data_IF_904214544758
#
_entry.id   IF_904214544758
#
_cell.length_a   1.000
_cell.length_b   1.000
_cell.length_c   1.000
_cell.angle_alpha   90.00
_cell.angle_beta   90.00
_cell.angle_gamma   90.00
#
_symmetry.space_group_name_H-M   'P 1'
#
loop_
_entity.id
_entity.type
_entity.pdbx_description
1 polymer ?
#
# COMPACT_ATOMS: atom_id res chain seq x y z
N UNK A 1 -70.78 18.23 12.00
CA UNK A 1 -69.30 18.82 11.75
C UNK A 1 -68.49 17.54 12.17
N UNK A 2 -68.12 16.27 11.24
CA UNK A 2 -67.51 15.16 11.80
C UNK A 2 -66.18 15.20 10.75
N UNK A 3 -64.93 15.60 11.74
CA UNK A 3 -63.93 15.59 10.33
C UNK A 3 -63.75 14.10 10.43
N UNK A 4 -63.42 12.99 8.86
CA UNK A 4 -62.64 12.45 8.54
C UNK A 4 -61.00 12.60 8.56
N UNK A 5 -60.33 11.14 10.11
CA UNK A 5 -58.75 11.99 10.02
C UNK A 5 -58.69 10.66 9.04
N UNK A 6 -58.15 11.19 7.63
CA UNK A 6 -57.04 9.67 6.56
C UNK A 6 -55.84 9.48 7.41
N UNK A 7 -56.08 8.50 7.53
CA UNK A 7 -54.69 7.47 7.83
C UNK A 7 -53.85 7.48 6.72
N UNK A 8 -52.88 8.74 6.70
CA UNK A 8 -51.82 8.35 5.32
C UNK A 8 -50.84 7.24 6.20
N UNK A 9 -50.70 6.23 5.42
CA UNK A 9 -49.53 5.35 5.56
C UNK A 9 -48.29 5.69 4.42
N UNK A 10 -47.68 6.33 5.71
CA UNK A 10 -46.40 6.46 5.02
C UNK A 10 -45.49 5.38 4.70
N UNK A 11 -45.55 5.05 3.60
CA UNK A 11 -44.45 3.96 3.32
C UNK A 11 -42.88 4.59 3.28
N UNK A 12 -42.11 4.55 4.57
CA UNK A 12 -40.95 4.49 4.66
C UNK A 12 -40.18 3.59 3.62
N UNK A 13 -39.53 3.83 2.34
CA UNK A 13 -38.67 2.94 1.91
C UNK A 13 -37.78 2.45 2.87
N UNK A 14 -37.52 1.67 3.27
CA UNK A 14 -36.45 1.04 4.27
C UNK A 14 -35.34 0.31 2.72
N UNK A 15 -34.77 1.26 2.80
CA UNK A 15 -33.62 0.59 2.04
C UNK A 15 -32.76 -0.61 2.56
N UNK A 16 -32.96 -1.77 2.35
CA UNK A 16 -32.24 -2.56 3.06
C UNK A 16 -30.86 -2.38 1.72
N UNK A 17 -29.67 -1.58 2.37
CA UNK A 17 -28.39 -1.64 2.08
C UNK A 17 -27.61 -3.02 2.62
N UNK A 18 -27.20 -4.00 1.32
CA UNK A 18 -27.10 -4.94 1.18
C UNK A 18 -25.49 -4.88 2.33
N UNK A 19 -25.30 -5.65 3.01
CA UNK A 19 -23.95 -5.42 3.75
C UNK A 19 -22.93 -5.77 3.02
N UNK A 20 -21.50 -5.06 2.80
CA UNK A 20 -20.46 -5.27 1.98
C UNK A 20 -19.27 -6.08 3.00
N UNK A 21 -18.87 -6.79 2.20
CA UNK A 21 -17.41 -7.38 2.59
C UNK A 21 -16.25 -6.32 2.28
N UNK A 22 -15.73 -5.16 3.16
CA UNK A 22 -14.71 -4.67 3.05
C UNK A 22 -13.25 -5.35 2.66
N UNK A 23 -13.17 -6.43 2.94
CA UNK A 23 -12.00 -7.24 2.52
C UNK A 23 -11.99 -7.51 0.96
N UNK A 24 -13.00 -7.99 0.71
CA UNK A 24 -13.29 -8.53 -0.50
C UNK A 24 -13.75 -7.40 -2.00
N UNK A 25 -12.68 -7.29 -2.90
CA UNK A 25 -12.97 -6.65 -3.97
C UNK A 25 -12.72 -7.52 -4.95
N UNK A 26 -13.69 -7.22 -5.74
CA UNK A 26 -13.62 -8.18 -7.29
C UNK A 26 -13.86 -7.05 -8.55
N UNK A 27 -12.90 -7.29 -9.73
CA UNK A 27 -13.50 -6.15 -10.78
C UNK A 27 -14.40 -6.81 -11.39
N UNK A 28 -15.34 -6.40 -11.61
CA UNK A 28 -16.55 -6.87 -12.21
C UNK A 28 -16.50 -6.10 -14.22
N UNK A 29 -16.60 -7.25 -14.62
CA UNK A 29 -16.62 -6.65 -16.03
C UNK A 29 -17.73 -5.87 -16.35
N UNK A 30 -17.25 -4.89 -16.60
CA UNK A 30 -18.51 -3.70 -17.27
C UNK A 30 -18.08 -2.82 -18.54
N UNK A 31 -18.80 -2.54 -19.14
CA UNK A 31 -18.78 -1.32 -20.25
C UNK A 31 -18.15 0.01 -19.64
N UNK A 32 -16.47 0.26 -20.52
CA UNK A 32 -15.68 1.27 -19.53
C UNK A 32 -15.72 2.50 -20.80
N UNK A 33 -16.87 3.12 -20.87
CA UNK A 33 -16.21 4.15 -21.75
C UNK A 33 -14.82 5.37 -20.90
N UNK A 34 -14.97 5.71 -20.58
CA UNK A 34 -13.99 6.69 -20.16
C UNK A 34 -12.76 5.65 -18.88
N UNK A 35 -11.66 6.34 -19.35
CA UNK A 35 -10.90 5.99 -18.50
C UNK A 35 -9.52 7.31 -18.50
N UNK A 36 -9.18 7.08 -17.37
CA UNK A 36 -8.36 7.84 -16.48
C UNK A 36 -6.90 7.61 -17.12
N UNK A 37 -6.03 8.29 -17.43
CA UNK A 37 -4.66 8.26 -18.02
C UNK A 37 -3.69 7.41 -16.37
N UNK A 38 -4.10 8.07 -15.39
CA UNK A 38 -3.70 7.13 -13.99
C UNK A 38 -4.22 5.87 -13.82
N UNK A 39 -5.41 5.84 -14.35
CA UNK A 39 -6.01 4.21 -14.06
C UNK A 39 -4.91 2.98 -14.97
N UNK A 40 -4.01 3.60 -15.77
CA UNK A 40 -3.48 2.65 -16.77
C UNK A 40 -2.09 2.36 -15.99
N UNK A 41 -1.37 3.34 -15.26
CA UNK A 41 -0.21 3.07 -14.40
C UNK A 41 -1.05 1.91 -13.20
N UNK A 42 -1.83 2.30 -12.39
CA UNK A 42 -3.06 1.36 -11.11
C UNK A 42 -3.09 0.20 -12.08
N UNK A 43 -3.22 -0.20 -13.10
CA UNK A 43 -4.00 -1.80 -13.88
C UNK A 43 -2.44 -1.63 -14.06
N UNK A 44 -1.41 -1.49 -14.59
CA UNK A 44 -0.09 -1.95 -14.62
C UNK A 44 0.68 -2.43 -13.50
N UNK A 45 0.23 -1.66 -12.27
CA UNK A 45 1.07 -1.92 -11.08
C UNK A 45 0.34 -3.12 -10.37
N UNK A 46 -0.99 -3.21 -10.44
CA UNK A 46 -2.03 -4.73 -9.74
C UNK A 46 -1.38 -5.82 -10.61
N UNK A 47 -1.19 -5.52 -11.86
CA UNK A 47 -1.01 -7.11 -12.88
C UNK A 47 0.35 -7.20 -13.19
N UNK A 48 1.68 -6.48 -12.94
CA UNK A 48 2.73 -6.46 -13.42
C UNK A 48 3.34 -7.19 -12.24
N UNK A 49 2.60 -7.84 -11.40
CA UNK A 49 2.84 -8.75 -9.70
C UNK A 49 2.76 -10.04 -10.28
N UNK A 50 2.87 -10.94 -11.42
CA UNK A 50 3.11 -12.28 -11.88
C UNK A 50 4.11 -12.50 -11.85
N UNK A 51 4.61 -13.32 -10.68
CA UNK A 51 5.60 -13.63 -9.71
C UNK A 51 7.16 -13.04 -9.37
N UNK A 52 7.48 -12.23 -10.42
CA UNK A 52 8.78 -11.55 -11.13
C UNK A 52 8.41 -10.27 -10.52
N UNK A 53 8.22 -9.63 -9.39
CA UNK A 53 8.17 -7.88 -9.59
C UNK A 53 9.89 -7.27 -10.11
N UNK A 54 9.94 -7.45 -11.38
CA UNK A 54 10.85 -7.07 -11.74
C UNK A 54 10.49 -5.47 -12.69
N UNK A 55 11.09 -4.32 -12.34
CA UNK A 55 10.56 -3.15 -12.78
C UNK A 55 10.31 -3.01 -14.38
N UNK A 56 9.63 -1.84 -14.80
CA UNK A 56 9.12 -1.61 -16.07
C UNK A 56 10.28 -0.62 -16.23
N UNK A 57 11.42 -1.27 -17.01
CA UNK A 57 12.09 -0.06 -17.57
C UNK A 57 11.50 0.02 -19.38
N UNK A 58 11.03 1.82 -19.33
CA UNK A 58 10.36 1.93 -20.33
C UNK A 58 9.18 1.67 -20.64
N UNK A 59 8.07 1.54 -19.80
CA UNK A 59 6.84 1.24 -19.41
C UNK A 59 6.07 2.17 -20.85
N UNK A 60 5.53 1.44 -22.03
CA UNK A 60 4.86 2.44 -22.68
C UNK A 60 3.74 2.21 -22.17
N UNK A 61 2.66 3.31 -22.17
CA UNK A 61 1.29 3.09 -21.79
C UNK A 61 0.53 3.90 -23.28
N UNK A 62 -0.66 3.01 -23.49
CA UNK A 62 -1.47 3.51 -24.80
C UNK A 62 -2.51 3.90 -24.02
N UNK A 63 -3.44 4.52 -24.74
CA UNK A 63 -4.93 4.86 -24.64
C UNK A 63 -5.78 5.02 -25.58
N UNK A 64 -6.56 3.86 -26.29
CA UNK A 64 -7.63 3.87 -27.62
C UNK A 64 -6.16 4.50 -29.14
N UNK A 65 -5.34 4.03 -29.09
CA UNK A 65 -3.96 3.89 -30.30
C UNK A 65 -3.14 5.04 -30.10
N UNK A 66 -3.50 6.01 -29.11
CA UNK A 66 -2.48 7.26 -28.61
C UNK A 66 -1.68 6.75 -27.54
N UNK A 67 -0.26 7.06 -27.60
CA UNK A 67 0.53 6.77 -26.25
C UNK A 67 0.20 8.07 -26.01
N UNK A 68 0.83 7.79 -24.34
CA UNK A 68 0.58 8.90 -23.18
C UNK A 68 1.55 9.68 -22.81
N UNK A 69 1.56 10.81 -22.55
CA UNK A 69 2.92 11.56 -21.99
C UNK A 69 2.49 12.01 -20.65
N UNK A 70 3.18 11.55 -19.61
CA UNK A 70 2.42 12.43 -18.27
C UNK A 70 3.33 13.45 -17.67
N UNK A 71 2.56 14.35 -17.65
CA UNK A 71 3.91 15.45 -16.94
C UNK A 71 3.21 15.86 -15.91
N UNK A 72 1.81 15.43 -15.06
CA UNK A 72 1.83 15.39 -13.72
C UNK A 72 2.78 14.94 -12.98
N UNK A 73 2.70 15.30 -11.67
CA UNK A 73 4.25 15.01 -10.37
C UNK A 73 3.12 13.72 -9.97
N UNK A 74 2.11 13.41 -9.88
CA UNK A 74 1.74 11.72 -9.32
C UNK A 74 2.30 10.73 -10.11
N UNK A 75 1.54 11.12 -11.63
CA UNK A 75 2.31 9.82 -12.63
C UNK A 75 3.24 9.89 -12.87
N UNK A 76 4.24 11.01 -12.55
CA UNK A 76 5.70 10.52 -12.57
C UNK A 76 6.87 9.95 -11.82
N UNK A 77 6.14 10.52 -10.38
CA UNK A 77 6.28 9.22 -9.44
C UNK A 77 5.75 7.66 -9.75
N UNK A 78 4.56 7.68 -9.89
CA UNK A 78 4.20 6.19 -10.26
C UNK A 78 5.63 5.83 -11.07
N UNK A 79 5.68 6.37 -12.14
CA UNK A 79 6.53 5.57 -13.51
C UNK A 79 7.76 5.53 -12.69
N UNK A 80 8.33 6.71 -12.14
CA UNK A 80 9.89 6.23 -11.48
C UNK A 80 9.59 5.33 -10.30
N UNK A 81 8.58 5.27 -9.41
CA UNK A 81 8.15 3.89 -8.57
C UNK A 81 8.18 2.55 -9.47
N UNK A 82 8.27 2.41 -11.18
CA UNK A 82 8.02 1.44 -11.47
C UNK A 82 9.56 0.90 -12.40
N UNK A 83 10.43 2.02 -12.37
CA UNK A 83 11.67 2.10 -13.03
C UNK A 83 12.77 0.44 -12.21
N UNK A 84 13.56 0.10 -12.41
CA UNK A 84 14.70 -1.29 -11.84
C UNK A 84 15.77 -1.03 -11.03
N UNK A 85 16.18 0.43 -11.51
CA UNK A 85 17.47 1.01 -10.22
C UNK A 85 16.41 1.89 -9.56
N UNK A 86 15.38 0.92 -8.79
CA UNK A 86 14.36 1.41 -8.03
C UNK A 86 15.45 3.01 -6.99
N UNK A 87 14.85 4.22 -6.85
CA UNK A 87 15.36 5.16 -6.08
C UNK A 87 14.92 4.72 -4.62
N UNK A 88 15.24 5.17 -3.58
CA UNK A 88 14.77 5.46 -2.44
C UNK A 88 13.32 5.74 -1.97
N UNK A 89 12.59 5.11 -1.61
CA UNK A 89 10.61 5.88 -1.87
C UNK A 89 11.11 7.44 -1.03
N UNK A 90 11.52 7.86 -0.18
CA UNK A 90 12.19 8.15 0.54
C UNK A 90 12.55 9.64 -0.01
N UNK A 91 12.96 9.65 -1.15
CA UNK A 91 13.73 10.50 -2.46
C UNK A 91 12.11 10.65 -3.10
N UNK A 92 11.64 9.30 -3.80
CA UNK A 92 10.31 9.33 -4.62
C UNK A 92 9.43 10.61 -3.93
N UNK A 93 9.15 10.19 -2.73
CA UNK A 93 7.96 11.04 -2.34
C UNK A 93 8.27 11.92 -0.96
N UNK A 94 9.89 12.17 -1.21
CA UNK A 94 10.24 13.92 -0.50
C UNK A 94 9.63 14.58 -0.17
N UNK A 95 9.21 15.19 -0.87
CA UNK A 95 8.12 16.60 -0.97
C UNK A 95 6.63 15.66 -0.35
N UNK A 96 6.12 14.42 -0.45
CA UNK A 96 4.58 14.22 -0.30
C UNK A 96 4.65 14.49 1.35
N UNK A 97 6.10 13.55 1.85
CA UNK A 97 5.98 13.23 3.01
C UNK A 97 6.97 14.20 3.99
N UNK A 98 7.86 15.65 3.52
CA UNK A 98 8.40 16.26 3.99
C UNK A 98 8.44 16.83 5.49
N UNK A 99 6.89 17.01 5.69
CA UNK A 99 6.55 17.46 6.78
C UNK A 99 6.14 16.82 8.08
N UNK A 100 5.85 15.09 7.78
CA UNK A 100 6.11 14.04 8.34
C UNK A 100 7.29 13.23 8.88
N UNK A 101 9.05 13.73 7.74
CA UNK A 101 10.01 13.26 8.10
C UNK A 101 10.42 14.17 8.94
N UNK A 102 10.45 15.38 8.97
CA UNK A 102 10.57 16.95 9.75
C UNK A 102 10.17 16.30 11.17
N UNK A 103 8.83 16.17 11.14
CA UNK A 103 7.99 15.83 12.69
C UNK A 103 8.50 14.85 13.52
N UNK A 104 8.88 13.61 12.48
CA UNK A 104 9.51 12.13 13.12
C UNK A 104 11.36 12.47 13.47
N UNK A 105 11.81 13.38 12.44
CA UNK A 105 12.93 14.06 13.12
C UNK A 105 12.99 14.64 14.52
N UNK A 106 12.07 15.66 14.73
CA UNK A 106 11.98 16.05 15.85
C UNK A 106 11.49 15.57 17.38
N UNK A 107 10.83 14.25 16.71
CA UNK A 107 10.21 13.66 17.96
C UNK A 107 10.95 12.45 18.31
N UNK A 108 11.64 12.29 17.16
CA UNK A 108 13.64 11.15 18.16
C UNK A 108 14.51 12.16 18.67
N UNK A 109 14.54 13.52 18.15
CA UNK A 109 15.58 14.21 19.31
C UNK A 109 14.93 14.34 20.26
N UNK A 110 13.90 14.59 20.45
CA UNK A 110 13.33 14.76 22.06
C UNK A 110 13.20 12.95 22.86
N UNK A 111 13.18 12.42 21.44
CA UNK A 111 12.89 11.00 22.95
C UNK A 111 14.79 10.71 23.23
N UNK A 112 15.68 11.04 22.27
CA UNK A 112 16.74 10.97 23.00
C UNK A 112 17.37 11.70 24.14
N UNK A 113 16.72 13.09 23.65
CA UNK A 113 16.76 13.52 25.09
C UNK A 113 16.49 13.28 26.24
N UNK A 114 15.35 12.77 26.32
CA UNK A 114 14.59 12.23 27.57
C UNK A 114 15.17 10.79 27.71
N UNK A 115 15.90 10.07 27.08
CA UNK A 115 16.82 8.13 27.17
C UNK A 115 17.96 9.16 27.68
N UNK A 116 18.33 10.23 27.39
CA UNK A 116 19.84 10.51 27.91
C UNK A 116 20.22 11.14 29.40
N UNK A 117 18.79 12.01 29.48
CA UNK A 117 18.39 12.33 30.88
C UNK A 117 18.42 11.35 32.16
N UNK A 118 17.98 10.07 31.89
CA UNK A 118 18.68 8.74 32.53
C UNK A 118 19.60 8.44 32.65
N UNK A 119 20.83 9.05 32.10
CA UNK A 119 22.02 8.20 31.66
C UNK A 119 22.20 7.05 30.79
N UNK A 120 21.21 6.44 30.10
CA UNK A 120 21.17 5.59 28.79
C UNK A 120 22.32 6.21 27.75
N UNK A 121 22.49 5.65 27.06
CA UNK A 121 23.23 5.29 25.44
C UNK A 121 22.34 5.11 24.90
N UNK A 122 21.87 5.89 23.95
CA UNK A 122 20.95 5.54 22.63
C UNK A 122 21.85 5.46 21.61
N UNK A 123 21.40 5.03 20.44
CA UNK A 123 21.87 5.15 19.00
C UNK A 123 20.71 4.91 17.89
N UNK A 124 20.12 5.51 17.36
CA UNK A 124 19.15 5.20 15.45
C UNK A 124 20.41 4.62 15.17
N UNK A 125 20.32 2.91 14.74
CA UNK A 125 21.05 2.11 14.35
C UNK A 125 20.71 1.71 12.77
N UNK A 126 19.29 2.36 12.55
CA UNK A 126 19.14 2.13 10.86
C UNK A 126 17.80 3.35 11.32
N UNK A 127 17.78 4.60 9.91
CA UNK A 127 16.98 5.44 9.93
C UNK A 127 16.01 5.04 8.65
N UNK A 128 16.72 5.48 7.64
CA UNK A 128 16.46 4.96 6.05
C UNK A 128 16.79 3.83 5.43
N UNK A 129 16.04 3.12 4.70
CA UNK A 129 16.58 1.79 4.00
C UNK A 129 15.87 1.94 2.50
N UNK A 130 16.63 1.65 1.44
CA UNK A 130 16.26 1.33 -0.04
C UNK A 130 15.12 0.48 -0.27
N UNK A 131 14.49 -0.10 -0.95
CA UNK A 131 13.69 -0.84 -1.12
C UNK A 131 14.23 -2.50 -1.72
N UNK A 132 15.06 -2.29 -2.20
CA UNK A 132 16.41 -3.51 -2.75
C UNK A 132 16.79 -3.65 -1.53
N UNK A 133 17.39 -2.85 -0.51
CA UNK A 133 18.62 -2.93 1.00
C UNK A 133 16.59 -4.28 1.99
N UNK A 134 15.18 -3.42 1.72
CA UNK A 134 14.57 -4.23 2.51
C UNK A 134 14.29 -5.62 1.73
N UNK A 135 14.13 -6.03 0.27
CA UNK A 135 13.92 -7.27 0.16
C UNK A 135 14.99 -8.24 0.36
N UNK A 136 16.32 -7.58 -0.05
CA UNK A 136 17.44 -8.43 1.01
C UNK A 136 17.45 -9.01 2.25
N UNK A 137 16.83 -8.14 3.03
CA UNK A 137 16.64 -8.14 4.72
C UNK A 137 15.02 -9.60 4.42
N UNK A 138 14.02 -9.18 3.73
CA UNK A 138 13.09 -10.13 4.01
C UNK A 138 13.94 -11.61 3.53
N UNK A 139 14.69 -11.74 2.37
CA UNK A 139 14.93 -12.99 1.96
C UNK A 139 15.56 -13.56 2.68
N UNK A 140 16.30 -12.80 3.46
CA UNK A 140 17.22 -13.25 4.67
C UNK A 140 16.78 -13.65 5.94
N UNK A 141 15.24 -13.48 6.18
CA UNK A 141 14.37 -13.54 7.41
C UNK A 141 14.66 -13.01 8.22
N UNK A 142 15.50 -11.63 7.91
CA UNK A 142 15.80 -10.50 8.89
C UNK A 142 14.70 -9.22 9.35
N UNK A 143 13.59 -9.54 8.25
CA UNK A 143 12.21 -8.50 8.24
C UNK A 143 11.30 -9.44 7.67
N UNK A 144 10.09 -9.17 8.70
CA UNK A 144 9.16 -10.00 8.56
C UNK A 144 8.57 -9.23 7.22
N UNK A 145 8.61 -8.06 6.89
CA UNK A 145 7.33 -7.08 5.75
C UNK A 145 7.91 -6.79 4.47
N UNK A 146 7.65 -6.77 3.34
CA UNK A 146 8.22 -6.18 2.32
C UNK A 146 8.17 -5.09 2.06
N UNK A 147 7.50 -4.16 2.78
CA UNK A 147 7.76 -2.66 2.40
C UNK A 147 7.22 -2.34 3.89
N UNK A 148 8.56 -1.18 4.14
CA UNK A 148 8.54 -0.82 5.39
C UNK A 148 8.83 0.79 6.14
N UNK A 149 8.51 1.09 6.64
CA UNK A 149 8.24 3.09 7.18
C UNK A 149 9.92 3.16 7.27
N UNK A 150 10.84 2.21 7.42
CA UNK A 150 12.16 2.50 6.76
C UNK A 150 12.55 3.37 5.34
N UNK A 151 11.45 2.51 4.23
CA UNK A 151 11.29 2.78 3.08
C UNK A 151 11.10 4.07 2.91
N UNK A 152 10.46 4.77 3.99
CA UNK A 152 9.99 6.57 3.50
C UNK A 152 10.49 7.19 4.42
N UNK A 153 11.40 6.74 5.56
CA UNK A 153 12.36 7.52 6.68
C UNK A 153 10.98 7.85 7.22
N UNK A 154 10.15 7.13 7.85
CA UNK A 154 9.31 7.49 9.20
C UNK A 154 9.19 6.15 9.80
N UNK A 155 10.09 5.76 10.11
CA UNK A 155 10.99 4.12 11.06
C UNK A 155 12.39 4.46 11.63
N UNK A 156 12.86 4.08 12.92
CA UNK A 156 14.36 4.03 12.95
C UNK A 156 14.18 3.03 14.04
N UNK A 157 14.85 2.24 13.95
CA UNK A 157 15.73 1.28 14.70
C UNK A 157 16.71 1.68 15.53
N UNK A 158 16.40 1.68 17.24
CA UNK A 158 17.01 2.39 18.03
C UNK A 158 17.98 0.81 18.99
N UNK A 159 19.08 1.30 18.93
CA UNK A 159 19.75 0.33 19.80
C UNK A 159 19.77 1.42 21.08
N UNK A 160 19.72 0.61 22.50
CA UNK A 160 20.12 0.78 23.80
C UNK A 160 21.56 0.48 24.53
N UNK A 161 22.23 0.95 25.26
CA UNK A 161 23.60 0.72 25.93
C UNK A 161 23.73 0.66 27.06
N UNK A 162 25.01 -0.46 27.90
CA UNK A 162 25.38 -0.10 28.95
C UNK A 162 26.66 -0.02 29.10
N UNK A 163 27.62 0.63 29.49
CA UNK A 163 28.92 0.23 29.60
C UNK A 163 29.55 -0.36 28.32
N UNK A 164 29.31 0.39 26.93
CA UNK A 164 29.12 -0.03 25.35
C UNK A 164 29.00 -0.97 25.13
N UNK A 165 28.23 -1.96 25.58
CA UNK A 165 27.67 -2.86 25.17
C UNK A 165 26.37 -2.82 24.66
N UNK A 166 25.97 -3.56 23.62
CA UNK A 166 24.41 -3.58 22.95
C UNK A 166 23.28 -4.49 23.90
N UNK A 167 22.25 -3.61 24.21
CA UNK A 167 21.45 -4.38 25.29
C UNK A 167 20.49 -5.30 24.11
N UNK A 168 20.29 -6.30 24.04
CA UNK A 168 19.45 -6.89 22.95
C UNK A 168 17.96 -7.42 23.55
N UNK A 169 17.71 -7.81 24.77
CA UNK A 169 16.46 -8.08 25.56
C UNK A 169 16.64 -7.48 26.58
N UNK A 170 16.65 -5.82 26.88
CA UNK A 170 16.23 -5.46 27.96
C UNK A 170 14.77 -4.76 28.43
N UNK A 171 14.69 -4.68 29.87
CA UNK A 171 13.52 -3.89 30.32
C UNK A 171 13.66 -2.50 29.66
N UNK A 172 14.77 -1.89 29.60
CA UNK A 172 14.92 -0.22 29.43
C UNK A 172 14.27 -0.37 27.96
N UNK A 173 14.01 -0.83 26.78
CA UNK A 173 13.00 -0.51 25.82
C UNK A 173 11.97 -0.56 26.44
N UNK A 174 11.09 -1.53 27.21
CA UNK A 174 10.13 -0.98 27.75
C UNK A 174 9.96 0.43 28.01
N UNK A 175 10.59 1.50 29.34
CA UNK A 175 10.71 2.39 29.07
C UNK A 175 10.94 3.17 28.61
N UNK A 176 11.63 3.20 27.14
CA UNK A 176 12.41 3.85 26.10
C UNK A 176 11.06 3.62 25.33
N UNK A 177 10.06 2.92 25.34
CA UNK A 177 8.74 2.59 24.25
C UNK A 177 7.42 3.91 25.26
N UNK A 178 7.41 3.57 26.37
CA UNK A 178 6.77 4.76 26.54
C UNK A 178 7.16 6.01 26.98
N UNK A 179 8.49 6.50 26.34
CA UNK A 179 8.92 7.70 26.21
C UNK A 179 8.51 8.06 24.95
N UNK A 180 8.89 7.43 24.20
CA UNK A 180 8.38 7.81 23.06
C UNK A 180 7.04 7.71 22.56
N UNK A 181 6.21 6.76 22.94
CA UNK A 181 4.62 6.90 23.19
C UNK A 181 3.99 8.50 23.41
N UNK A 182 4.83 8.72 24.88
CA UNK A 182 4.56 9.82 25.20
C UNK A 182 4.94 11.39 24.67
N UNK A 183 5.44 11.27 24.07
CA UNK A 183 6.01 11.83 22.48
C UNK A 183 5.43 12.25 20.66
N UNK A 184 4.07 11.16 21.06
CA UNK A 184 3.16 10.46 20.04
C UNK A 184 4.27 9.56 18.79
N UNK A 185 5.02 8.94 19.18
CA UNK A 185 5.79 7.88 18.53
C UNK A 185 4.86 6.41 19.02
N UNK A 186 5.01 5.83 17.83
CA UNK A 186 4.21 4.57 17.93
C UNK A 186 5.85 3.52 18.13
N UNK A 187 5.78 2.30 18.94
CA UNK A 187 6.67 1.60 19.58
C UNK A 187 6.46 0.29 18.83
N UNK A 188 7.59 -0.35 18.32
CA UNK A 188 7.48 -1.88 17.62
C UNK A 188 7.46 -2.60 18.87
N UNK A 189 7.60 -2.77 20.08
CA UNK A 189 7.30 -3.27 21.22
C UNK A 189 5.50 -3.68 21.29
N UNK A 190 5.18 -3.01 20.90
CA UNK A 190 3.23 -3.26 21.17
C UNK A 190 2.48 -4.02 19.54
N UNK A 191 3.57 -4.22 18.49
CA UNK A 191 3.20 -4.67 17.21
C UNK A 191 3.03 -6.40 18.06
N UNK A 192 1.45 -6.73 17.30
CA UNK A 192 0.88 -8.00 17.50
C UNK A 192 1.72 -8.87 16.57
N UNK A 193 1.98 -10.34 16.95
CA UNK A 193 2.80 -11.08 15.99
C UNK A 193 4.18 -11.15 15.83
N UNK A 194 4.80 -9.72 15.76
CA UNK A 194 6.35 -9.45 15.57
C UNK A 194 6.67 -8.41 16.43
N UNK A 195 6.79 -8.27 17.78
CA UNK A 195 7.23 -7.32 18.62
C UNK A 195 8.75 -7.38 18.13
N UNK A 196 9.35 -5.88 18.15
CA UNK A 196 10.26 -5.84 17.71
C UNK A 196 10.37 -4.08 19.05
N UNK A 197 11.32 -4.20 20.07
CA UNK A 197 11.08 -3.49 20.70
C UNK A 197 12.17 -2.10 20.35
N UNK A 198 13.49 -2.98 19.45
CA UNK A 198 14.06 -1.53 19.17
C UNK A 198 13.64 -1.32 17.92
N UNK A 199 12.35 -1.22 17.40
CA UNK A 199 11.85 -0.43 16.55
C UNK A 199 10.81 0.73 16.94
N UNK A 200 10.44 1.93 16.65
CA UNK A 200 10.16 3.09 16.57
C UNK A 200 9.55 3.25 15.44
N UNK A 201 8.47 3.91 14.91
CA UNK A 201 7.91 4.55 13.80
C UNK A 201 6.49 5.76 14.10
N UNK A 202 6.22 6.48 13.15
CA UNK A 202 5.54 8.06 12.86
C UNK A 202 3.95 7.80 12.73
N UNK A 203 3.83 6.42 12.12
CA UNK A 203 2.39 6.37 12.11
C UNK A 203 1.99 4.80 12.57
N UNK A 204 1.26 4.61 12.57
CA UNK A 204 0.42 3.36 13.64
C UNK A 204 0.59 2.14 12.82
N UNK A 205 0.59 2.33 11.29
CA UNK A 205 0.45 1.20 10.68
C UNK A 205 0.09 1.56 9.85
N UNK A 206 1.00 0.89 8.01
CA UNK A 206 0.67 1.18 7.03
C UNK A 206 -1.00 1.78 6.24
N UNK A 207 -2.22 1.06 7.16
CA UNK A 207 -3.40 1.44 6.68
C UNK A 207 -3.44 3.14 7.29
N UNK A 208 -3.29 3.45 8.25
CA UNK A 208 -3.27 5.30 8.73
C UNK A 208 -2.14 5.90 8.06
N UNK A 209 -1.47 5.21 7.19
CA UNK A 209 -0.29 6.48 6.38
C UNK A 209 -0.81 6.44 5.13
N UNK A 210 -1.69 5.42 4.12
CA UNK A 210 -2.10 5.34 3.23
C UNK A 210 -3.54 6.61 2.79
N UNK A 211 -4.45 6.08 4.77
CA UNK A 211 -5.55 6.95 4.78
C UNK A 211 -4.88 8.63 4.80
N UNK A 212 -3.95 8.74 5.07
CA UNK A 212 -3.12 9.98 5.26
C UNK A 212 -3.38 10.60 3.63
N UNK A 213 -2.14 9.72 2.76
CA UNK A 213 -1.37 9.84 1.81
C UNK A 213 -1.58 8.68 0.96
N UNK A 214 -3.26 9.03 0.20
CA UNK A 214 -3.59 7.89 -0.78
C UNK A 214 -2.50 7.53 -2.06
N UNK A 215 -1.82 8.31 -2.05
CA UNK A 215 -1.13 8.49 -3.43
C UNK A 215 -0.33 7.43 -2.89
N UNK A 216 0.57 7.03 -2.15
CA UNK A 216 1.35 6.04 -1.48
C UNK A 216 0.26 4.49 -1.57
N UNK A 217 -0.19 4.32 -1.68
CA UNK A 217 -1.37 3.20 -1.95
C UNK A 217 -0.71 2.52 -3.23
N UNK A 218 -0.29 2.94 -4.24
CA UNK A 218 0.46 2.51 -5.56
C UNK A 218 1.81 1.75 -4.77
N UNK A 219 2.09 2.09 -4.01
CA UNK A 219 3.56 1.29 -3.56
C UNK A 219 3.19 -0.15 -2.90
N UNK A 220 1.81 0.35 -2.19
CA UNK A 220 1.48 -1.32 -1.67
C UNK A 220 0.78 -2.23 -2.11
N UNK A 221 0.12 -1.72 -3.22
CA UNK A 221 -0.63 -2.62 -4.15
C UNK A 221 0.22 -3.38 -4.99
N UNK A 222 1.79 -3.55 -4.66
CA UNK A 222 2.90 -4.09 -5.47
C UNK A 222 2.33 -5.80 -4.67
N UNK A 223 2.64 -5.35 -3.62
CA UNK A 223 2.66 -6.54 -2.44
C UNK A 223 0.61 -7.09 -1.87
N UNK A 224 -0.24 -6.60 -2.68
CA UNK A 224 -1.50 -7.11 -2.55
C UNK A 224 -1.48 -8.52 -1.99
N UNK A 225 -0.91 -9.30 -3.18
CA UNK A 225 -1.38 -11.23 -2.93
C UNK A 225 -0.45 -11.54 -1.91
N UNK A 226 0.44 -11.16 -1.50
CA UNK A 226 1.20 -11.46 -0.57
C UNK A 226 0.24 -10.88 1.23
N UNK A 227 -0.28 -9.75 1.31
CA UNK A 227 -1.17 -9.13 2.18
C UNK A 227 -2.38 -10.29 2.47
N UNK A 228 -3.14 -10.25 0.92
CA UNK A 228 -4.14 -11.17 1.18
C UNK A 228 -3.61 -12.78 1.73
N UNK A 229 -2.49 -13.34 1.04
CA UNK A 229 -2.46 -14.40 1.14
C UNK A 229 -1.70 -14.49 3.13
N UNK A 230 -1.14 -13.60 3.89
CA UNK A 230 -1.16 -13.36 5.06
C UNK A 230 -2.60 -13.22 6.02
N UNK A 231 -2.73 -12.57 5.38
CA UNK A 231 -4.46 -12.58 6.16
C UNK A 231 -4.97 -14.13 6.02
N UNK A 232 -5.25 -14.52 4.81
CA UNK A 232 -6.12 -15.91 4.82
C UNK A 232 -5.36 -16.93 5.47
N UNK A 233 -3.97 -17.25 5.70
CA UNK A 233 -3.63 -17.91 6.26
C UNK A 233 -3.83 -17.69 8.19
N UNK A 234 -3.98 -16.69 8.37
CA UNK A 234 -4.62 -16.13 9.70
C UNK A 234 -5.67 -16.09 9.72
N UNK A 235 -6.82 -16.63 9.29
CA UNK A 235 -8.26 -16.38 9.00
C UNK A 235 -8.72 -16.68 10.40
N UNK A 236 -8.47 -17.94 11.13
CA UNK A 236 -8.63 -18.16 12.24
C UNK A 236 -8.36 -17.40 13.53
N UNK A 237 -6.97 -16.57 13.05
CA UNK A 237 -6.41 -15.46 14.05
C UNK A 237 -6.19 -14.29 14.01
N UNK A 238 -7.50 -13.62 13.23
CA UNK A 238 -7.63 -12.35 12.88
C UNK A 238 -6.74 -11.20 14.14
N UNK A 239 -6.70 -11.47 15.07
CA UNK A 239 -6.05 -10.44 16.21
C UNK A 239 -4.70 -10.76 15.94
N UNK A 240 -3.97 -11.59 15.41
CA UNK A 240 -2.35 -11.69 15.27
C UNK A 240 -2.55 -10.94 13.83
N UNK A 241 -3.06 -10.89 12.74
CA UNK A 241 -3.20 -9.90 11.58
C UNK A 241 -3.91 -8.44 11.33
N UNK A 242 -4.84 -7.83 12.41
CA UNK A 242 -5.36 -6.51 12.64
C UNK A 242 -5.10 -5.22 11.13
N UNK A 243 -3.72 -5.21 11.61
CA UNK A 243 -2.52 -4.20 10.81
C UNK A 243 -2.74 -4.23 9.29
N UNK A 244 -2.53 -6.17 8.78
CA UNK A 244 -2.97 -6.49 7.63
C UNK A 244 -4.62 -6.37 7.11
N UNK A 245 -5.00 -6.37 7.73
CA UNK A 245 -7.07 -6.41 8.12
C UNK A 245 -7.00 -4.74 7.24
N UNK A 246 -6.62 -4.23 8.22
CA UNK A 246 -6.86 -2.47 8.05
C UNK A 246 -6.26 -2.03 6.83
N UNK A 247 -4.95 -2.59 6.81
CA UNK A 247 -4.06 -2.18 5.34
C UNK A 247 -5.20 -2.66 4.02
N UNK A 248 -5.60 -3.89 4.11
CA UNK A 248 -6.52 -4.08 3.13
C UNK A 248 -7.83 -3.54 2.93
N UNK A 249 -8.14 -3.12 4.19
CA UNK A 249 -9.99 -2.18 4.41
C UNK A 249 -9.32 -1.26 3.34
N UNK A 250 -8.47 -0.26 3.74
CA UNK A 250 -7.68 0.93 3.36
C UNK A 250 -7.74 0.98 1.85
N UNK A 251 -6.88 -0.13 1.51
CA UNK A 251 -6.46 -0.10 -0.21
C UNK A 251 -7.88 -0.28 -1.04
N UNK A 252 -8.63 -0.96 -0.49
CA UNK A 252 -10.10 -1.27 -1.16
C UNK A 252 -10.66 -0.17 -1.41
N UNK A 253 -10.86 0.65 0.01
CA UNK A 253 -11.84 1.40 0.06
C UNK A 253 -11.13 2.93 -1.17
N UNK A 254 -9.95 2.43 -1.53
CA UNK A 254 -9.09 4.22 -2.56
C UNK A 254 -9.57 3.05 -3.98
N UNK A 255 -9.56 2.06 -4.16
CA UNK A 255 -10.13 1.25 -5.38
C UNK A 255 -11.59 0.90 -5.48
N UNK A 256 -12.65 0.82 -4.90
CA UNK A 256 -13.87 0.77 -5.17
C UNK A 256 -14.43 1.77 -6.14
N UNK A 257 -14.72 1.14 -7.24
CA UNK A 257 -15.52 2.32 -8.55
C UNK A 257 -14.35 2.69 -8.94
N UNK A 258 -13.20 2.36 -9.04
CA UNK A 258 -11.93 2.99 -10.17
C UNK A 258 -11.88 1.42 -11.27
N UNK A 259 -11.43 1.73 -12.58
CA UNK A 259 -11.08 1.26 -13.56
C UNK A 259 -10.08 0.26 -13.39
N UNK A 260 -10.65 -0.97 -13.59
CA UNK A 260 -9.62 -2.17 -13.45
C UNK A 260 -9.87 -3.05 -14.91
N UNK A 261 -8.30 -3.64 -15.04
CA UNK A 261 -8.09 -4.76 -15.22
C UNK A 261 -8.90 -6.41 -14.88
N UNK A 262 -9.91 -7.04 -15.19
CA UNK A 262 -10.33 -8.01 -14.76
C UNK A 262 -9.70 -9.54 -14.50
N UNK A 263 -9.75 -10.04 -13.70
CA UNK A 263 -9.10 -11.12 -13.33
C UNK A 263 -8.77 -12.13 -14.10
N UNK A 264 -9.22 -12.19 -14.98
CA UNK A 264 -9.24 -13.75 -16.20
C UNK A 264 -8.67 -13.23 -17.39
N UNK A 265 -7.58 -13.61 -17.87
CA UNK A 265 -7.03 -13.52 -19.31
C UNK A 265 -8.19 -13.71 -20.21
N UNK A 266 -8.23 -12.66 -21.69
CA UNK A 266 -8.95 -13.28 -22.32
C UNK A 266 -7.76 -13.59 -23.45
N UNK A 267 -8.18 -14.23 -24.86
CA UNK A 267 -7.50 -14.54 -25.81
C UNK A 267 -7.88 -14.33 -27.10
N UNK A 268 -7.84 -12.93 -27.25
CA UNK A 268 -8.38 -12.27 -28.36
C UNK A 268 -8.67 -12.54 -30.07
N UNK A 269 -9.07 -12.84 -31.09
CA UNK A 269 -8.67 -12.96 -32.31
C UNK A 269 -7.61 -12.32 -32.65
N UNK A 270 -6.86 -11.47 -32.03
CA UNK A 270 -5.85 -10.28 -32.76
C UNK A 270 -4.04 -10.50 -32.18
N UNK A 271 -3.24 -10.50 -33.08
CA UNK A 271 -1.92 -10.45 -32.94
C UNK A 271 -1.69 -9.53 -31.35
N UNK A 272 -0.93 -10.33 -30.35
CA UNK A 272 -0.26 -9.76 -29.66
C UNK A 272 0.45 -8.39 -30.37
N UNK A 273 0.45 -7.38 -29.66
CA UNK A 273 1.50 -6.30 -29.95
C UNK A 273 3.30 -7.06 -29.49
N UNK A 274 3.95 -7.21 -30.97
CA UNK A 274 5.18 -7.61 -30.99
C UNK A 274 5.97 -6.67 -30.15
N UNK A 275 6.22 -6.20 -28.68
CA UNK A 275 7.11 -5.82 -27.78
C UNK A 275 7.80 -6.05 -27.23
N UNK A 276 9.52 -5.10 -27.39
CA UNK A 276 10.78 -5.79 -26.19
C UNK A 276 10.54 -4.79 -25.08
N UNK A 277 9.77 -4.24 -24.79
CA UNK A 277 9.15 -3.30 -23.30
C UNK A 277 8.25 -3.59 -22.24
N UNK A 278 8.15 -3.47 -21.51
CA UNK A 278 6.84 -3.32 -20.40
C UNK A 278 5.41 -2.48 -21.26
N UNK A 279 4.21 -2.70 -21.53
CA UNK A 279 3.43 -2.16 -22.07
C UNK A 279 2.41 -2.22 -21.23
N UNK A 280 1.30 -1.19 -20.88
CA UNK A 280 0.02 -1.34 -20.49
C UNK A 280 -1.10 -0.45 -22.39
N UNK A 281 -2.51 -0.97 -22.53
CA UNK A 281 -2.79 -0.51 -23.36
C UNK A 281 -4.05 -0.70 -23.37
N UNK A 282 -5.17 0.09 -23.36
CA UNK A 282 -6.26 0.29 -22.91
C UNK A 282 -7.19 0.89 -24.51
N UNK A 283 -8.21 -0.52 -24.32
CA UNK A 283 -9.03 0.10 -25.72
C UNK A 283 -10.20 -0.03 -25.19
N UNK A 284 -10.85 1.34 -25.05
CA UNK A 284 -12.52 1.46 -24.56
C UNK A 284 -13.58 0.82 -25.34
N UNK A 285 -13.63 0.86 -26.77
CA UNK A 285 -14.52 0.71 -27.80
C UNK A 285 -14.59 -0.75 -27.74
N UNK A 286 -13.64 -1.68 -27.45
CA UNK A 286 -13.25 -3.28 -27.64
C UNK A 286 -13.14 -3.76 -26.30
N UNK A 287 -13.30 -2.76 -25.28
CA UNK A 287 -13.75 -2.45 -23.22
C UNK A 287 -12.28 -4.30 -23.30
N UNK A 288 -11.45 -3.34 -23.12
CA UNK A 288 -10.39 -4.26 -23.48
C UNK A 288 -8.97 -3.73 -22.61
N UNK A 289 -8.03 -4.36 -22.01
CA UNK A 289 -6.97 -3.74 -21.41
C UNK A 289 -5.30 -4.81 -22.04
N UNK A 290 -4.83 -4.56 -22.31
CA UNK A 290 -3.52 -5.46 -22.88
C UNK A 290 -2.26 -5.33 -22.10
N UNK A 291 -1.68 -5.93 -20.50
CA UNK A 291 -0.64 -6.08 -19.76
C UNK A 291 0.63 -6.45 -20.22
N UNK A 292 1.30 -6.10 -20.57
CA UNK A 292 2.65 -6.81 -20.51
C UNK A 292 3.78 -6.79 -19.49
N UNK A 293 4.12 -7.38 -18.64
CA UNK A 293 5.77 -6.98 -17.85
C UNK A 293 6.56 -6.70 -18.30
N UNK A 294 7.66 -6.10 -18.25
CA UNK A 294 9.17 -5.81 -19.09
C UNK A 294 9.48 -7.23 -19.00
N UNK A 295 9.85 -8.11 -18.24
CA UNK A 295 10.07 -9.61 -18.55
C UNK A 295 8.90 -10.30 -18.54
N UNK A 296 8.97 -11.19 -19.81
CA UNK A 296 7.38 -12.28 -19.69
C UNK A 296 6.84 -11.83 -20.84
N UNK A 297 5.45 -12.77 -21.11
CA UNK A 297 3.98 -12.55 -21.96
C UNK A 297 2.85 -11.85 -21.53
N UNK A 298 2.67 -11.05 -22.75
CA UNK A 298 1.47 -9.96 -22.38
C UNK A 298 -0.24 -10.74 -22.59
N UNK A 299 -0.88 -10.40 -21.83
CA UNK A 299 -2.15 -10.79 -22.08
C UNK A 299 -3.16 -9.82 -22.14
N UNK A 300 -4.21 -9.87 -22.48
CA UNK A 300 -5.61 -9.63 -22.99
C UNK A 300 -6.53 -9.55 -21.45
N UNK A 301 -6.90 -8.60 -20.85
CA UNK A 301 -7.70 -8.33 -19.99
C UNK A 301 -9.63 -7.58 -20.33
N UNK A 302 -10.52 -7.96 -19.74
CA UNK A 302 -11.61 -6.85 -19.89
C UNK A 302 -11.65 -5.90 -18.67
N UNK A 303 -12.17 -5.15 -19.71
CA UNK A 303 -12.16 -3.70 -18.32
C UNK A 303 -13.22 -4.07 -17.49
N UNK A 304 -13.18 -3.61 -16.52
CA UNK A 304 -14.13 -3.26 -15.41
C UNK A 304 -14.16 -2.17 -14.44
N UNK A 305 -14.84 -2.63 -13.47
CA UNK A 305 -14.59 -1.88 -11.90
C UNK A 305 -14.62 -2.28 -11.11
N UNK A 306 -13.93 -1.96 -9.94
CA UNK A 306 -14.06 -2.62 -8.41
C UNK A 306 -15.11 -2.47 -8.09
N UNK A 307 -15.54 -3.76 -7.41
CA UNK A 307 -16.97 -3.29 -6.80
C UNK A 307 -16.72 -4.54 -5.40
N UNK A 308 -17.34 -4.38 -3.98
CA UNK A 308 -17.06 -4.87 -3.17
C UNK A 308 -18.16 -6.36 -3.68
N UNK A 309 -17.81 -7.24 -2.84
CA UNK A 309 -18.32 -8.33 -2.44
C UNK A 309 -19.59 -8.47 -2.00
N UNK A 310 -20.91 -8.68 -1.86
CA UNK A 310 -22.10 -8.78 -1.27
C UNK A 310 -21.92 -9.58 -0.06
N UNK A 311 -22.00 -9.32 0.90
CA UNK A 311 -22.64 -10.70 2.05
C UNK A 311 -23.77 -10.85 2.14
N UNK A 312 -23.35 -12.00 1.99
CA UNK A 312 -25.02 -13.37 1.61
C UNK A 312 -25.21 -13.44 3.08
#
# INVERSE_FOLDING_TARGET
MRLFVGIIFFFCCFTINAQVDSLRLVCQPQQVSLVNQQDLLWMYRQRDTLRHHGAATNLQVVLNGNQLIYTDSTSLRYLASLQSTYPALDSIYSTVLQAETKYFAMQKDSLLAKVSALRWSMRYLQAVRNLQRQQQLNRSGRSQVLLSFHNFNLAADVGLYARRRYLRRSPRYERMGQMAKDLGIYWGGDFVGFPDPGHIQRFKNSAALVAKYPVLAFEFEKYRDHYEAVYRKNALRVDKVLDTEALLIALNRLKAGKVCACQQAILPNANQPAVDAARVEVNTTQNRVFIKPYQGNGYYYSLGRWAYVTKN
#
